data_IF_709707000233
#
_entry.id   IF_709707000233
#
_cell.length_a   1.000
_cell.length_b   1.000
_cell.length_c   1.000
_cell.angle_alpha   90.00
_cell.angle_beta   90.00
_cell.angle_gamma   90.00
#
_symmetry.space_group_name_H-M   'P 1'
#
loop_
_entity.id
_entity.type
_entity.pdbx_description
1 polymer ?
#
# COMPACT_ATOMS: atom_id res chain seq x y z
N UNK A 1 -35.71 8.71 51.48
CA UNK A 1 -35.75 9.61 50.58
C UNK A 1 -35.00 9.05 49.50
N UNK A 2 -35.94 8.08 48.64
CA UNK A 2 -35.42 7.71 47.66
C UNK A 2 -35.35 8.46 45.84
N UNK A 3 -34.45 8.71 45.83
CA UNK A 3 -33.46 9.19 44.43
C UNK A 3 -33.88 8.04 43.31
N UNK A 4 -34.76 8.17 42.32
CA UNK A 4 -35.07 7.99 41.58
C UNK A 4 -34.62 8.37 40.57
N UNK A 5 -33.39 7.85 40.04
CA UNK A 5 -32.33 8.53 38.73
C UNK A 5 -33.21 7.78 37.58
N UNK A 6 -33.98 8.95 37.04
CA UNK A 6 -34.89 8.71 35.43
C UNK A 6 -33.32 9.00 34.39
N UNK A 7 -32.83 7.56 33.55
CA UNK A 7 -31.90 7.93 32.51
C UNK A 7 -33.09 8.50 31.32
N UNK A 8 -32.92 9.51 30.82
CA UNK A 8 -33.40 9.69 29.10
C UNK A 8 -32.43 9.36 28.42
N UNK A 9 -33.32 7.71 28.07
CA UNK A 9 -32.95 7.24 26.60
C UNK A 9 -33.27 8.09 25.26
N UNK A 10 -32.29 8.99 24.97
CA UNK A 10 -32.29 9.68 23.61
C UNK A 10 -32.62 8.69 22.48
N UNK A 11 -33.73 8.81 21.84
CA UNK A 11 -33.79 7.84 20.73
C UNK A 11 -32.51 7.96 19.46
N UNK A 12 -31.02 7.07 19.68
CA UNK A 12 -30.83 6.76 18.23
C UNK A 12 -30.87 7.19 17.37
N UNK A 13 -31.57 8.86 16.46
CA UNK A 13 -32.04 9.31 15.17
C UNK A 13 -30.48 8.25 14.36
N UNK A 14 -31.23 7.20 13.98
CA UNK A 14 -30.33 6.13 12.54
C UNK A 14 -30.33 7.31 11.70
N UNK A 15 -29.47 8.15 11.52
CA UNK A 15 -28.79 8.69 10.28
C UNK A 15 -28.39 7.43 9.62
N UNK A 16 -28.56 7.30 8.17
CA UNK A 16 -28.30 6.35 6.89
C UNK A 16 -26.65 6.48 7.20
N UNK A 17 -26.20 5.24 8.00
CA UNK A 17 -24.74 5.13 7.76
C UNK A 17 -23.88 5.82 7.02
N UNK A 18 -23.03 6.63 6.65
CA UNK A 18 -22.43 7.28 5.43
C UNK A 18 -21.96 6.11 4.85
N UNK A 19 -21.93 5.92 3.40
CA UNK A 19 -21.59 4.95 2.48
C UNK A 19 -21.02 5.57 1.20
N UNK A 20 -19.62 6.07 1.01
CA UNK A 20 -18.68 6.76 0.25
C UNK A 20 -18.68 5.92 -1.11
N UNK A 21 -19.06 6.67 -2.53
CA UNK A 21 -19.49 6.21 -3.56
C UNK A 21 -18.12 5.22 -4.12
N UNK A 22 -16.56 5.57 -3.50
CA UNK A 22 -15.84 5.16 -3.51
C UNK A 22 -14.55 4.65 -1.94
N UNK A 23 -14.53 3.49 -1.48
CA UNK A 23 -13.60 3.91 -0.33
C UNK A 23 -12.65 3.81 -0.71
N UNK A 24 -11.24 4.61 -0.45
CA UNK A 24 -10.12 5.02 -0.48
C UNK A 24 -9.57 3.92 0.51
N UNK A 25 -8.34 3.27 -0.46
CA UNK A 25 -7.49 2.40 0.67
C UNK A 25 -6.21 3.41 0.83
N UNK A 26 -5.20 2.97 -0.01
CA UNK A 26 -3.75 3.95 -0.66
C UNK A 26 -3.94 5.07 -1.21
N UNK A 27 -3.34 6.30 -1.17
CA UNK A 27 -3.76 7.33 -1.96
C UNK A 27 -2.43 8.26 -1.57
N UNK A 28 -1.39 7.33 -1.70
CA UNK A 28 -0.15 7.86 -1.92
C UNK A 28 0.38 8.82 -2.99
N UNK A 29 0.13 8.36 -4.24
CA UNK A 29 0.78 8.74 -5.14
C UNK A 29 -0.36 8.48 -6.72
N UNK A 30 -0.29 8.82 -7.83
CA UNK A 30 -1.34 9.27 -8.56
C UNK A 30 -1.39 7.36 -9.26
N UNK A 31 -0.26 6.69 -9.04
CA UNK A 31 -0.41 5.49 -9.76
C UNK A 31 -1.12 4.19 -8.76
N UNK A 32 -0.13 4.76 -7.47
CA UNK A 32 -0.37 3.55 -6.58
C UNK A 32 -1.93 3.77 -5.44
N UNK A 33 -2.53 4.70 -5.90
CA UNK A 33 -3.76 5.02 -5.21
C UNK A 33 -4.88 3.94 -5.57
N UNK A 34 -5.87 3.69 -4.78
CA UNK A 34 -6.33 2.22 -4.60
C UNK A 34 -7.64 2.60 -3.72
N UNK A 35 -8.59 1.81 -4.40
CA UNK A 35 -9.93 2.39 -3.92
C UNK A 35 -10.84 0.43 -4.36
N UNK A 36 -12.10 0.61 -3.29
CA UNK A 36 -13.14 -0.48 -3.42
C UNK A 36 -14.26 0.40 -3.85
N UNK A 37 -15.09 -0.05 -5.23
CA UNK A 37 -15.91 0.85 -5.57
C UNK A 37 -17.31 -0.17 -5.31
N UNK A 38 -17.46 -0.65 -3.59
CA UNK A 38 -18.31 -1.16 -3.37
C UNK A 38 -18.81 -0.99 -2.10
N UNK A 39 -19.45 -1.62 -1.07
CA UNK A 39 -20.25 -1.05 0.34
C UNK A 39 -19.72 -1.41 1.08
N UNK A 40 -18.60 -3.18 1.41
CA UNK A 40 -17.37 -3.13 2.20
C UNK A 40 -16.17 -3.04 1.72
N UNK A 41 -15.35 -3.64 2.82
CA UNK A 41 -13.66 -4.13 2.42
C UNK A 41 -13.79 -5.45 1.45
N UNK A 42 -14.90 -6.34 1.58
CA UNK A 42 -15.00 -7.37 0.67
C UNK A 42 -15.62 -7.73 -0.63
N UNK A 43 -16.44 -6.54 -0.84
CA UNK A 43 -17.21 -5.77 -2.16
C UNK A 43 -16.95 -6.20 -3.36
N UNK A 44 -15.80 -5.62 -3.86
CA UNK A 44 -15.16 -5.59 -5.12
C UNK A 44 -13.43 -5.82 -4.85
N UNK A 45 -13.34 -5.98 -5.96
CA UNK A 45 -11.77 -6.05 -6.49
C UNK A 45 -11.18 -4.53 -5.85
N UNK A 46 -10.28 -4.80 -5.62
CA UNK A 46 -8.88 -3.31 -4.84
C UNK A 46 -9.19 -2.76 -6.33
N UNK A 47 -9.31 -1.34 -6.71
CA UNK A 47 -9.42 -1.30 -8.53
C UNK A 47 -8.41 0.45 -8.29
N UNK A 48 -7.63 0.89 -9.20
CA UNK A 48 -7.16 1.75 -9.35
C UNK A 48 -8.45 2.71 -9.53
N UNK A 49 -8.00 4.01 -9.52
CA UNK A 49 -9.39 5.09 -9.83
C UNK A 49 -9.84 5.16 -11.15
N UNK A 50 -9.32 4.69 -11.99
CA UNK A 50 -9.37 4.22 -13.79
C UNK A 50 -10.39 3.20 -13.62
N UNK A 51 -10.71 2.16 -12.72
CA UNK A 51 -11.27 0.67 -12.84
C UNK A 51 -10.69 -0.25 -12.95
N UNK A 52 -9.42 0.33 -13.42
CA UNK A 52 -8.75 -1.15 -13.49
C UNK A 52 -8.25 -1.64 -12.14
N UNK A 53 -8.08 -3.03 -12.12
CA UNK A 53 -7.89 -4.20 -11.15
C UNK A 53 -6.52 -3.65 -10.68
N UNK A 54 -5.81 -3.37 -9.35
CA UNK A 54 -4.96 -3.40 -8.91
C UNK A 54 -5.17 -4.15 -7.38
N UNK A 55 -5.55 -5.88 -7.50
CA UNK A 55 -5.95 -6.71 -6.47
C UNK A 55 -5.02 -7.09 -5.52
N UNK A 56 -5.68 -6.81 -3.89
CA UNK A 56 -5.10 -6.99 -2.67
C UNK A 56 -5.90 -7.69 -1.80
N UNK A 57 -5.49 -8.70 -1.46
CA UNK A 57 -6.31 -9.22 -0.32
C UNK A 57 -6.01 -9.95 0.39
N UNK A 58 -6.95 -9.80 1.38
CA UNK A 58 -6.81 -9.88 3.15
C UNK A 58 -7.66 -11.05 3.85
N UNK A 59 -6.81 -12.25 4.24
CA UNK A 59 -7.60 -13.33 4.74
C UNK A 59 -7.24 -13.42 6.37
N UNK A 60 -8.04 -13.85 6.91
CA UNK A 60 -7.79 -14.01 8.12
C UNK A 60 -8.48 -15.52 8.51
N UNK A 61 -7.35 -16.48 8.87
CA UNK A 61 -7.68 -17.46 9.60
C UNK A 61 -7.53 -17.87 11.50
N UNK A 62 -8.84 -18.38 11.85
CA UNK A 62 -9.04 -18.20 13.16
C UNK A 62 -9.66 -20.13 13.42
N UNK A 63 -8.56 -20.42 13.95
CA UNK A 63 -8.87 -21.78 14.78
C UNK A 63 -9.55 -22.39 13.39
N UNK A 64 -8.45 -22.60 12.72
CA UNK A 64 -8.64 -23.39 11.30
C UNK A 64 -9.30 -23.04 10.16
N UNK A 65 -10.09 -21.84 10.55
CA UNK A 65 -11.57 -21.36 9.32
C UNK A 65 -11.03 -19.81 8.48
N UNK A 66 -10.90 -20.10 7.67
CA UNK A 66 -10.55 -18.89 6.99
C UNK A 66 -11.50 -17.91 6.53
N UNK A 67 -11.85 -16.54 6.90
CA UNK A 67 -12.08 -15.63 6.07
C UNK A 67 -11.75 -14.85 5.49
N UNK A 68 -12.31 -13.72 4.29
CA UNK A 68 -11.96 -12.76 3.97
C UNK A 68 -12.20 -11.57 4.45
N UNK A 69 -10.95 -10.17 4.65
CA UNK A 69 -11.15 -9.25 5.41
C UNK A 69 -10.95 -7.80 4.49
N UNK A 70 -10.33 -8.48 3.07
CA UNK A 70 -10.16 -7.51 1.93
C UNK A 70 -10.62 -7.56 0.47
N UNK A 71 -10.94 -7.09 -0.46
CA UNK A 71 -10.97 -7.58 -1.57
C UNK A 71 -11.77 -8.37 -1.91
N UNK A 72 -12.33 -8.37 -2.87
CA UNK A 72 -13.39 -9.68 -3.98
C UNK A 72 -12.25 -10.28 -4.85
N UNK A 73 -12.62 -11.74 -5.37
CA UNK A 73 -11.87 -12.54 -6.05
C UNK A 73 -12.75 -12.75 -7.64
N UNK A 74 -12.09 -12.04 -8.35
CA UNK A 74 -13.31 -12.84 -9.68
C UNK A 74 -12.96 -13.66 -10.39
N UNK A 75 -11.70 -14.16 -10.46
CA UNK A 75 -11.54 -15.21 -11.47
C UNK A 75 -10.92 -16.50 -10.81
N UNK A 76 -11.23 -16.79 -9.47
CA UNK A 76 -10.56 -18.09 -8.63
C UNK A 76 -11.79 -19.31 -7.93
N UNK A 77 -11.61 -20.05 -8.52
CA UNK A 77 -12.73 -20.77 -7.46
C UNK A 77 -12.70 -21.44 -6.10
N UNK A 78 -12.90 -20.24 -5.48
CA UNK A 78 -12.34 -20.51 -3.87
C UNK A 78 -12.75 -18.74 -3.27
N UNK A 79 -14.26 -19.60 -3.00
CA UNK A 79 -14.37 -18.52 -2.37
C UNK A 79 -14.67 -18.19 -0.65
N UNK A 80 -13.67 -17.74 -0.57
CA UNK A 80 -13.34 -17.39 1.61
C UNK A 80 -14.71 -16.78 1.82
N UNK A 81 -15.63 -17.20 2.97
CA UNK A 81 -16.78 -16.56 3.82
C UNK A 81 -15.88 -15.26 4.13
N UNK A 82 -16.75 -14.44 3.38
CA UNK A 82 -16.48 -12.80 4.43
C UNK A 82 -16.64 -12.57 5.49
N UNK A 83 -15.55 -11.92 6.30
CA UNK A 83 -15.77 -11.30 7.44
C UNK A 83 -16.73 -10.24 8.02
N UNK A 84 -17.76 -10.08 8.71
CA UNK A 84 -18.55 -9.14 9.27
C UNK A 84 -18.00 -7.92 9.44
N UNK A 85 -18.38 -6.88 8.85
CA UNK A 85 -18.10 -5.44 8.63
C UNK A 85 -19.09 -5.00 9.48
N UNK A 86 -18.77 -4.37 10.84
CA UNK A 86 -19.33 -3.72 11.74
C UNK A 86 -19.44 -2.19 10.96
N UNK A 87 -18.55 -1.69 10.95
CA UNK A 87 -18.19 0.48 10.51
C UNK A 87 -16.91 -0.04 9.29
N UNK A 88 -17.25 1.29 8.49
CA UNK A 88 -16.26 1.70 8.06
C UNK A 88 -15.99 3.24 8.50
N UNK A 89 -15.11 3.89 8.50
CA UNK A 89 -15.01 5.60 8.65
C UNK A 89 -13.89 6.06 7.89
N UNK A 90 -13.93 6.82 6.68
CA UNK A 90 -13.21 7.23 5.50
C UNK A 90 -13.14 8.91 6.15
N UNK A 91 -11.48 9.35 6.46
CA UNK A 91 -11.18 10.18 7.07
C UNK A 91 -9.92 10.72 5.98
N UNK A 92 -9.42 11.91 6.26
CA UNK A 92 -8.24 12.58 5.23
C UNK A 92 -7.41 11.84 5.25
N UNK A 93 -6.45 11.32 5.98
CA UNK A 93 -5.76 10.27 5.94
C UNK A 93 -5.61 8.97 6.20
N UNK A 94 -6.80 8.73 6.59
CA UNK A 94 -7.37 7.40 7.55
C UNK A 94 -8.86 6.36 6.70
N UNK A 95 -8.39 5.47 6.14
CA UNK A 95 -9.76 4.34 6.22
C UNK A 95 -9.56 3.70 7.41
N UNK A 96 -10.71 3.44 7.73
CA UNK A 96 -10.30 2.66 8.67
C UNK A 96 -12.05 1.23 9.00
N UNK A 97 -11.75 0.08 8.80
CA UNK A 97 -12.61 -1.24 9.15
C UNK A 97 -12.72 -1.60 10.21
N UNK A 98 -13.81 -2.17 11.01
CA UNK A 98 -14.05 -2.80 11.84
C UNK A 98 -14.53 -4.36 11.86
N UNK A 99 -13.88 -5.06 11.48
CA UNK A 99 -14.51 -6.68 11.43
C UNK A 99 -14.73 -7.08 12.54
N UNK A 100 -15.41 -8.83 12.48
CA UNK A 100 -15.24 -9.94 13.30
C UNK A 100 -15.49 -11.07 12.33
N UNK A 101 -15.27 -11.91 12.91
CA UNK A 101 -15.46 -12.84 12.44
C UNK A 101 -16.58 -14.03 12.44
N UNK A 102 -17.44 -14.10 11.97
CA UNK A 102 -18.84 -15.03 11.70
C UNK A 102 -19.54 -15.28 13.27
N UNK A 103 -18.45 -16.36 13.77
CA UNK A 103 -18.74 -16.87 14.85
C UNK A 103 -18.60 -16.05 16.32
N UNK A 104 -17.84 -14.58 15.77
CA UNK A 104 -17.37 -13.19 17.01
C UNK A 104 -16.62 -13.73 18.33
N UNK A 105 -16.06 -14.70 17.49
CA UNK A 105 -14.29 -15.17 18.34
C UNK A 105 -13.78 -14.09 18.37
N UNK A 106 -13.56 -12.96 17.32
CA UNK A 106 -11.95 -12.29 17.28
C UNK A 106 -12.40 -11.32 16.32
N UNK A 107 -12.06 -10.02 16.78
CA UNK A 107 -12.43 -8.71 16.09
C UNK A 107 -11.16 -8.10 15.94
N UNK A 108 -11.34 -7.94 14.14
CA UNK A 108 -10.12 -7.20 13.31
C UNK A 108 -10.47 -5.76 12.88
N UNK A 109 -9.99 -4.66 13.65
CA UNK A 109 -9.56 -3.50 12.79
C UNK A 109 -8.65 -3.06 12.09
N UNK A 110 -9.07 -2.90 10.76
CA UNK A 110 -8.15 -2.85 9.60
C UNK A 110 -8.09 -1.10 9.49
N UNK A 111 -6.50 -0.43 9.59
CA UNK A 111 -6.55 1.10 9.26
C UNK A 111 -5.64 0.95 7.95
N UNK A 112 -6.31 1.78 6.57
CA UNK A 112 -5.51 1.91 5.75
C UNK A 112 -4.47 3.37 6.24
N UNK A 113 -3.69 3.86 5.77
CA UNK A 113 -2.81 4.78 6.34
C UNK A 113 -2.52 5.80 5.15
N UNK A 114 -2.56 6.42 4.33
CA UNK A 114 -1.63 7.24 3.60
C UNK A 114 -1.01 8.84 4.65
N UNK A 115 0.25 9.42 4.34
CA UNK A 115 0.68 10.06 5.50
C UNK A 115 0.68 11.29 4.59
N UNK A 116 -0.60 12.00 3.92
CA UNK A 116 -0.62 12.71 3.06
C UNK A 116 -1.17 14.21 3.93
N UNK A 117 -0.04 14.59 4.66
CA UNK A 117 0.01 15.98 5.34
C UNK A 117 0.12 16.93 4.70
N UNK A 118 -0.69 18.31 4.11
CA UNK A 118 -0.46 18.86 2.81
C UNK A 118 1.02 19.72 3.55
N UNK A 119 1.36 20.20 4.85
CA UNK A 119 2.08 20.87 5.29
C UNK A 119 3.32 20.03 5.44
N UNK A 120 3.71 18.98 5.61
CA UNK A 120 4.46 18.04 5.84
C UNK A 120 5.36 17.11 4.28
N UNK A 121 6.10 17.75 3.53
CA UNK A 121 6.29 17.22 2.47
C UNK A 121 7.84 16.08 2.39
N UNK A 122 8.08 15.62 3.28
CA UNK A 122 8.49 14.65 3.74
C UNK A 122 7.55 13.42 3.77
N UNK A 123 7.01 13.65 4.66
CA UNK A 123 5.81 12.30 4.80
C UNK A 123 4.56 12.36 3.23
N UNK A 124 4.34 13.65 2.71
CA UNK A 124 3.44 13.78 1.51
C UNK A 124 4.61 13.18 0.30
N UNK A 125 5.92 13.13 0.20
CA UNK A 125 6.83 12.63 -0.86
C UNK A 125 7.24 11.59 -1.00
N UNK A 126 7.48 11.05 0.65
CA UNK A 126 7.69 9.20 0.63
C UNK A 126 6.53 8.27 0.45
N UNK A 127 6.62 7.06 -0.58
CA UNK A 127 5.97 6.69 -1.42
C UNK A 127 5.49 5.31 -0.80
N UNK A 128 5.65 5.47 0.85
CA UNK A 128 4.85 4.11 1.70
C UNK A 128 3.38 4.65 2.27
N UNK A 129 3.05 3.88 2.28
CA UNK A 129 1.43 3.57 3.20
C UNK A 129 1.57 2.12 4.01
N UNK A 130 0.83 2.50 4.96
CA UNK A 130 0.69 1.11 6.08
C UNK A 130 -0.74 1.04 5.81
N UNK A 131 -0.20 -0.67 6.26
CA UNK A 131 -1.88 -1.43 6.38
C UNK A 131 -2.08 -1.87 7.98
N UNK A 132 -2.43 -1.15 8.56
CA UNK A 132 -2.02 -1.24 10.56
C UNK A 132 -3.48 -2.23 10.72
N UNK A 133 -3.35 -3.54 11.30
CA UNK A 133 -3.48 -4.37 11.63
C UNK A 133 -4.22 -4.63 13.19
N UNK A 134 -4.95 -3.97 14.08
CA UNK A 134 -5.67 -4.68 15.22
C UNK A 134 -5.84 -5.30 15.33
N UNK A 135 -5.62 -6.49 16.06
CA UNK A 135 -6.50 -7.52 16.43
C UNK A 135 -6.41 -8.19 17.46
N UNK A 136 -8.10 -8.78 18.03
CA UNK A 136 -7.94 -9.48 19.47
C UNK A 136 -9.06 -10.35 19.56
N UNK A 137 -8.99 -11.58 20.63
CA UNK A 137 -10.13 -12.39 20.81
C UNK A 137 -11.22 -11.06 21.46
N UNK A 138 -12.34 -12.11 20.96
CA UNK A 138 -14.08 -11.68 21.76
C UNK A 138 -14.58 -12.13 22.86
N UNK A 139 -13.66 -13.65 22.58
CA UNK A 139 -14.34 -14.52 23.21
C UNK A 139 -13.00 -14.84 24.54
N UNK A 140 -13.47 -14.97 25.90
CA UNK A 140 -12.54 -15.28 26.78
C UNK A 140 -11.45 -15.95 26.96
N UNK A 141 -11.56 -16.87 25.58
CA UNK A 141 -10.31 -17.90 25.40
C UNK A 141 -9.47 -17.68 24.75
N UNK A 142 -7.92 -18.22 24.48
CA UNK A 142 -7.27 -18.04 23.19
C UNK A 142 -7.41 -18.64 22.28
N UNK A 143 -6.91 -18.01 21.35
CA UNK A 143 -7.70 -18.36 19.80
C UNK A 143 -6.13 -18.95 18.90
N UNK A 144 -5.99 -19.74 17.89
CA UNK A 144 -4.60 -19.78 17.15
C UNK A 144 -5.18 -18.96 15.72
N UNK A 145 -4.82 -17.87 15.54
CA UNK A 145 -5.30 -16.73 14.53
C UNK A 145 -3.20 -16.77 13.46
N UNK A 146 -4.24 -16.39 12.11
CA UNK A 146 -2.98 -16.39 11.09
C UNK A 146 -3.52 -15.06 10.72
N UNK A 147 -2.95 -14.13 9.92
CA UNK A 147 -3.46 -13.09 8.94
C UNK A 147 -2.28 -12.92 7.85
N UNK A 148 -3.04 -12.98 6.85
CA UNK A 148 -2.51 -13.00 5.46
C UNK A 148 -3.21 -11.56 5.02
N UNK A 149 -1.89 -10.72 3.97
CA UNK A 149 -2.19 -9.72 3.02
C UNK A 149 -1.19 -9.92 1.85
N UNK A 150 -2.27 -10.00 0.68
CA UNK A 150 -1.14 -9.61 -0.36
C UNK A 150 -1.55 -8.60 -1.63
N UNK A 151 -0.54 -7.86 -2.13
CA UNK A 151 -0.71 -7.18 -3.52
C UNK A 151 -0.25 -7.53 -4.74
N UNK A 152 -0.94 -7.73 -6.10
CA UNK A 152 -0.41 -8.53 -7.15
C UNK A 152 0.37 -7.76 -8.17
N UNK A 153 0.67 -8.64 -8.91
CA UNK A 153 1.61 -7.93 -10.07
C UNK A 153 0.82 -6.55 -10.94
N UNK A 154 -0.67 -6.24 -10.55
CA UNK A 154 -1.30 -5.62 -11.57
C UNK A 154 -0.68 -4.25 -10.85
N UNK A 155 -0.07 -4.00 -9.96
CA UNK A 155 -0.04 -2.82 -9.42
C UNK A 155 1.39 -2.25 -10.20
N UNK A 156 2.03 -3.24 -10.92
CA UNK A 156 3.25 -2.68 -11.29
C UNK A 156 3.43 -2.84 -13.14
N UNK A 157 1.99 -2.91 -13.85
CA UNK A 157 2.02 -3.07 -15.23
C UNK A 157 0.79 -2.04 -15.45
N UNK A 158 1.35 -1.76 -17.01
CA UNK A 158 0.50 -0.94 -17.98
C UNK A 158 -0.74 -2.08 -18.48
N UNK A 159 -0.01 -3.47 -19.09
CA UNK A 159 -0.97 -4.19 -19.72
C UNK A 159 -0.59 -5.75 -19.32
N UNK A 160 -2.08 -6.25 -19.09
CA UNK A 160 -1.52 -7.35 -17.95
C UNK A 160 -1.07 -8.52 -18.76
N UNK A 161 -0.37 -8.10 -20.24
CA UNK A 161 0.69 -9.26 -21.05
C UNK A 161 1.81 -8.96 -20.52
N UNK A 162 2.04 -7.57 -19.72
CA UNK A 162 3.56 -7.80 -19.28
C UNK A 162 4.52 -8.86 -17.92
N UNK A 163 5.47 -8.71 -18.72
CA UNK A 163 6.32 -9.83 -18.09
C UNK A 163 6.45 -8.81 -16.63
N UNK A 164 6.49 -10.10 -15.53
CA UNK A 164 6.76 -9.41 -14.19
C UNK A 164 7.79 -9.86 -13.44
N UNK A 165 8.80 -9.09 -12.77
CA UNK A 165 9.84 -10.21 -12.15
C UNK A 165 10.01 -10.06 -10.63
N UNK A 166 10.16 -10.64 -9.73
CA UNK A 166 10.48 -10.41 -8.11
C UNK A 166 11.57 -10.55 -7.79
N UNK A 167 11.46 -10.26 -6.35
CA UNK A 167 12.51 -11.12 -5.28
C UNK A 167 12.07 -10.67 -3.73
N UNK A 168 12.93 -10.78 -3.23
CA UNK A 168 12.72 -10.89 -1.89
C UNK A 168 14.37 -9.12 -1.21
N UNK A 169 14.04 -8.80 -0.32
CA UNK A 169 15.35 -8.01 0.67
C UNK A 169 15.18 -8.14 2.02
N UNK A 170 16.25 -7.99 2.41
CA UNK A 170 17.49 -7.53 1.60
C UNK A 170 18.25 -8.25 1.14
N UNK A 171 18.68 -8.38 -0.47
CA UNK A 171 19.30 -8.95 -1.22
C UNK A 171 20.66 -7.78 -1.75
N UNK A 172 21.64 -8.61 -2.52
CA UNK A 172 22.60 -7.80 -3.27
C UNK A 172 22.25 -6.88 -4.01
N UNK A 173 21.27 -7.58 -4.77
CA UNK A 173 20.70 -6.59 -5.87
C UNK A 173 19.32 -6.20 -6.13
N UNK A 174 18.91 -5.78 -4.90
CA UNK A 174 17.55 -5.21 -4.80
C UNK A 174 16.80 -4.02 -5.45
N UNK A 175 16.17 -4.25 -6.57
CA UNK A 175 16.19 -2.68 -6.99
C UNK A 175 15.66 -1.57 -6.22
N UNK A 176 16.17 -0.42 -6.26
CA UNK A 176 16.04 0.61 -5.60
C UNK A 176 17.44 1.15 -5.13
N UNK A 177 18.33 -0.20 -5.40
CA UNK A 177 19.84 0.45 -4.86
C UNK A 177 20.58 1.94 -5.97
N UNK A 178 20.02 2.11 -6.34
CA UNK A 178 20.23 3.19 -8.02
C UNK A 178 20.69 4.88 -7.35
N UNK A 179 19.90 5.16 -6.78
CA UNK A 179 19.43 6.39 -6.84
C UNK A 179 20.27 7.57 -6.54
N UNK A 180 21.50 7.41 -7.06
CA UNK A 180 23.05 8.07 -6.82
C UNK A 180 24.13 7.83 -8.19
N UNK A 181 23.51 7.18 -9.05
CA UNK A 181 24.01 7.04 -10.22
C UNK A 181 24.14 8.39 -11.43
N UNK A 182 24.40 9.78 -10.28
CA UNK A 182 24.66 11.42 -11.64
C UNK A 182 26.28 11.14 -12.03
N UNK A 183 26.31 10.30 -12.84
CA UNK A 183 27.33 11.13 -13.97
C UNK A 183 27.66 10.05 -15.70
N UNK A 184 27.14 10.53 -16.32
CA UNK A 184 27.21 10.80 -17.74
C UNK A 184 28.57 9.81 -18.15
N UNK A 185 28.16 8.62 -19.12
CA UNK A 185 29.42 8.47 -19.91
C UNK A 185 28.86 7.75 -21.20
N UNK A 186 29.35 8.33 -22.15
CA UNK A 186 29.28 8.25 -23.32
C UNK A 186 30.22 7.38 -24.05
N UNK A 187 29.59 7.02 -25.42
CA UNK A 187 30.00 5.33 -25.85
C UNK A 187 31.25 5.70 -25.86
N UNK A 188 32.32 4.58 -25.70
CA UNK A 188 33.82 4.08 -26.07
C UNK A 188 33.61 2.87 -25.98
N UNK A 189 33.47 2.30 -27.74
CA UNK A 189 33.91 0.68 -27.74
C UNK A 189 35.40 0.47 -27.46
N UNK A 190 35.84 -0.39 -26.96
CA UNK A 190 37.02 -0.57 -26.73
C UNK A 190 36.87 -2.09 -26.86
N UNK A 191 37.18 -3.19 -27.56
CA UNK A 191 37.72 -4.55 -28.15
C UNK A 191 38.71 -4.96 -27.30
N UNK A 192 38.86 -5.77 -25.61
CA UNK A 192 39.84 -6.94 -25.43
C UNK A 192 39.04 -7.99 -24.63
N UNK A 193 40.07 -9.16 -25.67
CA UNK A 193 39.63 -10.20 -24.91
C UNK A 193 40.69 -10.87 -24.31
N UNK A 194 40.53 -11.26 -23.22
CA UNK A 194 41.18 -12.49 -22.10
C UNK A 194 40.63 -12.83 -20.81
N UNK A 195 40.66 -14.05 -20.97
CA UNK A 195 40.82 -15.47 -19.77
C UNK A 195 41.11 -14.79 -18.53
N UNK A 196 40.80 -14.80 -17.47
CA UNK A 196 41.08 -15.22 -16.29
C UNK A 196 40.31 -15.22 -15.20
N UNK A 197 40.86 -16.55 -14.48
CA UNK A 197 40.23 -18.04 -13.73
C UNK A 197 40.62 -17.07 -12.58
N UNK A 198 39.54 -16.50 -11.67
CA UNK A 198 39.69 -16.71 -10.23
C UNK A 198 38.51 -16.28 -9.33
N UNK A 199 39.09 -17.48 -8.55
CA UNK A 199 38.46 -18.23 -7.44
C UNK A 199 37.55 -16.72 -6.37
N UNK A 200 36.27 -16.97 -6.28
CA UNK A 200 35.64 -15.58 -5.91
C UNK A 200 35.40 -16.28 -4.18
N UNK A 201 35.49 -15.80 -3.03
CA UNK A 201 35.56 -16.68 -1.60
C UNK A 201 33.96 -16.83 -1.78
N UNK A 202 33.42 -17.54 -1.25
CA UNK A 202 32.15 -17.33 -0.10
C UNK A 202 32.34 -16.38 1.00
N UNK A 203 31.80 -15.07 0.84
CA UNK A 203 31.75 -14.02 1.86
C UNK A 203 30.04 -14.07 1.59
N UNK A 204 30.29 -14.66 3.10
CA UNK A 204 28.95 -14.55 3.84
C UNK A 204 28.65 -13.43 4.43
N UNK A 205 26.86 -13.32 3.61
CA UNK A 205 26.38 -11.82 3.61
C UNK A 205 26.33 -11.83 5.61
N UNK A 206 26.35 -10.82 6.19
CA UNK A 206 26.26 -10.60 7.27
C UNK A 206 25.22 -9.56 7.38
N UNK A 207 23.89 -10.06 7.26
CA UNK A 207 22.84 -9.76 7.75
C UNK A 207 22.88 -8.85 8.35
N UNK A 208 22.48 -7.39 8.73
CA UNK A 208 22.33 -6.67 9.82
C UNK A 208 21.17 -6.92 11.00
N UNK A 209 21.49 -7.51 12.18
CA UNK A 209 20.54 -7.66 12.46
C UNK A 209 19.36 -6.23 12.77
N UNK A 210 18.22 -6.03 12.37
CA UNK A 210 16.92 -5.32 13.04
C UNK A 210 17.01 -4.72 11.36
N UNK A 211 17.30 -4.98 10.08
CA UNK A 211 16.77 -5.04 8.67
C UNK A 211 15.58 -5.04 8.59
N UNK A 212 14.57 -3.85 7.70
CA UNK A 212 13.34 -4.68 7.14
C UNK A 212 13.41 -5.39 6.58
N UNK A 213 12.60 -6.79 6.20
CA UNK A 213 12.92 -7.71 5.42
C UNK A 213 11.55 -7.93 4.40
N UNK A 214 10.88 -8.33 3.01
CA UNK A 214 9.95 -8.24 2.23
C UNK A 214 10.10 -8.25 1.10
N UNK A 215 9.31 -8.50 0.62
CA UNK A 215 9.37 -8.68 -1.30
C UNK A 215 9.45 -7.38 -1.72
N UNK A 216 9.60 -7.97 -3.24
CA UNK A 216 9.80 -6.77 -4.27
C UNK A 216 8.86 -7.36 -5.51
N UNK A 217 8.32 -6.42 -6.55
CA UNK A 217 7.85 -6.95 -7.47
C UNK A 217 7.80 -5.72 -8.82
N UNK A 218 8.11 -6.09 -9.83
CA UNK A 218 8.23 -5.25 -11.24
C UNK A 218 8.50 -5.53 -12.52
N UNK A 219 7.80 -4.55 -13.27
CA UNK A 219 8.13 -5.06 -14.90
C UNK A 219 9.34 -5.42 -15.34
N UNK A 220 9.65 -6.72 -16.24
CA UNK A 220 11.04 -6.37 -16.54
C UNK A 220 11.45 -5.88 -17.60
N UNK A 221 10.77 -5.20 -18.30
CA UNK A 221 10.99 -4.58 -19.20
C UNK A 221 11.52 -2.49 -18.68
N UNK A 222 11.05 -2.09 -17.21
CA UNK A 222 11.09 -1.12 -16.94
C UNK A 222 11.31 0.11 -17.98
N UNK A 223 10.29 0.63 -18.35
CA UNK A 223 9.61 1.88 -19.41
C UNK A 223 9.56 2.79 -18.70
N UNK A 224 10.51 3.44 -18.24
CA UNK A 224 10.84 4.73 -17.40
C UNK A 224 10.42 5.57 -17.83
N UNK A 225 9.36 6.32 -17.99
CA UNK A 225 8.91 7.46 -17.98
C UNK A 225 8.19 7.42 -20.40
N UNK A 226 7.97 5.60 -20.41
CA UNK A 226 8.08 5.46 -21.97
C UNK A 226 6.76 5.56 -22.47
N UNK A 227 5.61 5.54 -21.63
CA UNK A 227 4.23 5.57 -22.27
C UNK A 227 3.08 6.95 -22.00
N UNK A 228 2.92 7.81 -22.76
CA UNK A 228 1.43 8.58 -22.52
C UNK A 228 0.85 8.11 -23.31
N UNK A 229 -1.17 8.73 -22.72
CA UNK A 229 -1.86 8.58 -23.59
C UNK A 229 -3.48 8.45 -21.96
N UNK A 230 -4.43 8.16 -22.75
CA UNK A 230 -5.36 8.28 -21.48
C UNK A 230 -5.03 7.02 -21.07
N UNK A 231 -6.05 6.40 -19.69
CA UNK A 231 -6.24 5.70 -18.82
C UNK A 231 -4.43 4.30 -18.63
N UNK A 232 -3.55 5.14 -18.76
CA UNK A 232 -2.17 4.94 -18.70
C UNK A 232 -1.86 5.24 -17.20
N UNK A 233 -1.33 3.61 -17.02
CA UNK A 233 -0.75 2.88 -15.62
C UNK A 233 0.52 3.07 -16.17
N UNK A 234 1.38 2.82 -14.33
CA UNK A 234 2.95 2.86 -14.36
C UNK A 234 3.15 1.57 -14.75
N UNK A 235 4.36 1.26 -15.79
CA UNK A 235 4.81 -0.19 -15.75
C UNK A 235 6.25 -0.06 -15.76
N UNK A 236 6.73 0.46 -14.87
CA UNK A 236 8.41 0.76 -14.24
C UNK A 236 8.20 0.95 -12.79
N UNK A 237 9.65 0.90 -12.62
CA UNK A 237 9.19 1.07 -11.24
C UNK A 237 9.37 -0.43 -10.33
N UNK A 238 8.79 -0.06 -8.37
CA UNK A 238 9.02 -1.87 -8.24
C UNK A 238 8.16 -1.01 -6.81
N UNK A 239 6.92 -2.18 -7.01
CA UNK A 239 6.47 -2.63 -5.54
C UNK A 239 7.07 -3.46 -4.44
N UNK A 240 6.91 -2.60 -3.18
CA UNK A 240 7.55 -3.55 -2.49
C UNK A 240 6.42 -3.42 -0.94
N UNK A 241 6.17 -4.79 -0.60
CA UNK A 241 5.58 -4.77 0.79
C UNK A 241 6.36 -5.63 1.60
N UNK A 242 6.43 -5.55 2.96
CA UNK A 242 6.99 -5.90 4.10
C UNK A 242 6.05 -5.93 5.28
N UNK A 243 6.68 -6.08 6.51
CA UNK A 243 5.81 -6.14 8.00
C UNK A 243 7.41 -5.31 8.56
N UNK A 244 6.17 -4.29 9.01
CA UNK A 244 7.29 -3.17 10.04
C UNK A 244 7.73 -4.13 11.31
N UNK A 245 7.78 -4.72 11.75
CA UNK A 245 8.29 -5.42 12.72
C UNK A 245 9.30 -6.52 11.87
N UNK A 246 10.81 -5.82 11.93
CA UNK A 246 11.75 -6.53 10.99
C UNK A 246 12.29 -8.16 11.37
N UNK A 247 11.55 -8.50 12.99
CA UNK A 247 11.97 -9.18 13.24
C UNK A 247 11.02 -10.82 13.11
N UNK A 248 10.23 -9.77 12.12
CA UNK A 248 8.68 -11.23 11.82
C UNK A 248 8.50 -11.38 10.34
N UNK A 249 7.37 -11.65 9.78
CA UNK A 249 6.82 -12.14 9.10
C UNK A 249 7.24 -13.41 8.23
N UNK A 250 6.02 -13.82 7.27
CA UNK A 250 6.29 -14.86 6.24
C UNK A 250 6.12 -14.09 5.29
N UNK A 251 7.51 -13.67 4.02
CA UNK A 251 7.14 -13.46 2.80
C UNK A 251 7.09 -14.09 1.66
N UNK A 252 6.09 -14.13 0.59
CA UNK A 252 7.06 -15.27 -0.54
C UNK A 252 6.27 -14.11 -2.42
N UNK A 253 7.18 -13.94 -2.87
CA UNK A 253 6.58 -13.89 -4.24
C UNK A 253 6.12 -14.91 -4.97
N UNK A 254 5.30 -14.77 -6.01
CA UNK A 254 4.69 -16.02 -6.62
C UNK A 254 3.29 -15.76 -6.95
N UNK A 255 3.36 -17.17 -7.57
CA UNK A 255 1.31 -17.49 -7.83
C UNK A 255 0.55 -16.79 -6.70
N UNK A 256 -0.39 -15.64 -6.99
CA UNK A 256 -1.44 -15.66 -5.68
C UNK A 256 -1.90 -16.79 -5.53
N UNK A 257 -2.47 -17.62 -6.48
CA UNK A 257 -3.34 -18.42 -6.00
C UNK A 257 -2.88 -19.94 -5.68
N UNK A 258 -1.91 -19.87 -5.88
CA UNK A 258 -0.74 -21.21 -4.62
C UNK A 258 -0.62 -20.58 -3.23
N UNK A 259 -0.32 -19.03 -3.12
CA UNK A 259 -0.23 -18.65 -2.09
C UNK A 259 -1.23 -19.00 -0.90
N UNK A 260 -2.40 -18.17 -1.39
CA UNK A 260 -4.23 -18.42 -0.89
C UNK A 260 -4.59 -19.54 -0.17
N UNK A 261 -4.09 -20.67 -1.47
CA UNK A 261 -4.44 -22.07 -1.13
C UNK A 261 -3.84 -22.72 -0.08
N UNK A 262 -2.50 -22.47 0.21
CA UNK A 262 -1.87 -23.20 1.08
C UNK A 262 -1.83 -22.31 2.39
N UNK A 263 -1.81 -20.85 2.44
CA UNK A 263 -2.44 -20.12 3.37
C UNK A 263 -4.12 -20.48 3.70
N UNK A 264 -4.78 -21.15 3.46
CA UNK A 264 -6.24 -21.38 3.85
C UNK A 264 -6.29 -22.99 4.18
N UNK A 265 -5.07 -23.54 3.87
CA UNK A 265 -5.14 -25.30 4.51
C UNK A 265 -3.98 -24.76 5.44
N UNK A 266 -3.37 -24.70 5.28
CA UNK A 266 -2.20 -24.66 6.74
C UNK A 266 -1.74 -23.07 7.33
N UNK A 267 -2.41 -22.16 7.05
CA UNK A 267 -2.14 -20.92 7.93
C UNK A 267 -0.78 -20.14 7.26
N UNK A 268 -0.07 -21.36 6.50
CA UNK A 268 0.94 -20.36 6.10
C UNK A 268 1.41 -20.08 4.41
N UNK A 269 2.30 -19.46 4.08
CA UNK A 269 2.65 -19.49 2.54
C UNK A 269 3.74 -20.80 2.32
N UNK A 270 3.48 -21.45 0.87
CA UNK A 270 4.28 -22.34 0.16
C UNK A 270 5.75 -22.11 0.81
N UNK A 271 6.51 -23.38 1.05
CA UNK A 271 8.00 -23.46 0.99
C UNK A 271 8.52 -23.47 -0.52
N UNK A 272 9.82 -23.09 -0.26
CA UNK A 272 10.70 -22.09 -0.92
C UNK A 272 10.17 -21.17 -2.29
N UNK A 273 11.04 -20.22 -2.51
CA UNK A 273 10.86 -19.61 -3.84
C UNK A 273 9.68 -20.17 -5.24
N UNK A 274 9.00 -19.16 -5.56
CA UNK A 274 8.63 -19.07 -7.36
C UNK A 274 9.50 -18.65 -7.70
N UNK A 275 10.46 -19.64 -8.78
CA UNK A 275 11.17 -19.21 -9.86
C UNK A 275 10.86 -19.23 -11.31
N UNK A 276 9.84 -19.47 -11.43
CA UNK A 276 8.52 -18.88 -12.77
C UNK A 276 8.53 -17.62 -13.10
N UNK A 277 9.48 -16.65 -13.13
CA UNK A 277 9.76 -15.49 -13.16
C UNK A 277 10.90 -15.48 -14.66
N UNK A 278 11.07 -14.50 -15.61
CA UNK A 278 9.37 -13.23 -15.71
C UNK A 278 8.21 -14.02 -15.75
N UNK A 279 6.89 -13.73 -15.57
CA UNK A 279 5.84 -13.88 -16.20
C UNK A 279 4.99 -13.12 -16.54
N UNK A 280 4.08 -13.03 -17.24
CA UNK A 280 3.23 -12.03 -17.82
C UNK A 280 1.87 -12.31 -16.30
N UNK A 281 1.84 -10.95 -15.83
CA UNK A 281 0.47 -10.30 -15.26
C UNK A 281 -0.52 -11.48 -14.58
N UNK A 282 -0.96 -11.49 -16.30
CA UNK A 282 -2.28 -12.33 -16.45
C UNK A 282 -2.37 -13.43 -16.43
N UNK A 283 -0.96 -14.47 -16.15
CA UNK A 283 -0.70 -16.07 -16.34
C UNK A 283 -0.48 -16.21 -14.77
N UNK A 284 -1.39 -17.30 -14.14
CA UNK A 284 -1.05 -17.26 -13.20
C UNK A 284 -0.50 -16.16 -12.03
N UNK A 285 -1.47 -15.13 -11.91
CA UNK A 285 -1.85 -13.80 -11.42
C UNK A 285 -0.36 -14.14 -9.83
N UNK A 286 0.97 -13.45 -10.58
CA UNK A 286 1.90 -13.40 -9.29
C UNK A 286 1.77 -11.89 -8.25
N UNK A 287 1.59 -12.24 -7.12
CA UNK A 287 1.79 -11.55 -5.98
C UNK A 287 3.01 -11.64 -5.38
N UNK A 288 2.85 -10.54 -4.07
CA UNK A 288 3.68 -10.44 -3.00
C UNK A 288 2.95 -10.77 -2.11
N UNK A 289 2.87 -11.80 -1.03
CA UNK A 289 2.25 -12.13 -0.15
C UNK A 289 3.41 -11.92 1.37
N UNK A 290 2.30 -11.88 2.57
CA UNK A 290 2.70 -11.54 3.89
C UNK A 290 1.97 -13.04 4.66
N UNK A 291 2.41 -13.53 5.61
CA UNK A 291 1.93 -13.88 6.72
C UNK A 291 2.10 -13.65 8.38
N UNK A 292 1.24 -13.43 9.19
CA UNK A 292 1.78 -13.05 10.42
C UNK A 292 0.92 -14.25 11.48
N UNK A 293 1.64 -14.50 12.18
CA UNK A 293 0.81 -15.80 13.75
C UNK A 293 0.47 -15.06 14.61
N UNK A 294 -0.34 -15.10 15.50
CA UNK A 294 -1.16 -15.19 16.93
C UNK A 294 -1.48 -16.20 17.40
N UNK A 295 -0.18 -17.14 17.58
CA UNK A 295 -1.00 -18.89 18.41
C UNK A 295 -1.59 -18.50 19.64
N UNK A 296 -1.75 -17.65 20.45
CA UNK A 296 -2.24 -17.32 22.00
C UNK A 296 -3.16 -16.02 21.94
N UNK A 297 -3.84 -15.56 20.44
CA UNK A 297 -4.77 -14.39 20.67
C UNK A 297 -5.79 -14.27 21.57
N UNK A 298 -5.42 -13.32 22.69
CA UNK A 298 -6.28 -12.77 23.83
C UNK A 298 -6.90 -11.86 23.76
N UNK A 299 -7.64 -11.00 24.49
CA UNK A 299 -8.68 -9.87 24.84
C UNK A 299 -7.68 -8.65 24.61
N UNK A 300 -6.24 -8.89 24.82
CA UNK A 300 -5.50 -7.65 24.99
C UNK A 300 -4.94 -7.79 23.33
N UNK A 301 -5.32 -6.36 22.52
CA UNK A 301 -5.16 -5.92 21.44
C UNK A 301 -3.20 -6.18 20.88
N UNK A 302 -3.39 -6.87 19.80
CA UNK A 302 -2.28 -7.09 19.44
C UNK A 302 -2.05 -6.49 17.65
N UNK A 303 -1.06 -6.18 17.68
CA UNK A 303 -0.70 -5.25 15.93
C UNK A 303 0.14 -5.45 15.49
N UNK A 304 -0.03 -5.84 13.68
CA UNK A 304 0.49 -5.93 12.91
C UNK A 304 0.14 -5.09 11.54
N UNK A 305 1.74 -4.61 11.07
CA UNK A 305 1.45 -3.39 10.28
C UNK A 305 2.29 -3.87 9.07
N UNK A 306 1.61 -4.26 7.96
CA UNK A 306 2.36 -4.01 6.53
C UNK A 306 2.30 -2.75 6.25
N UNK A 307 3.58 -2.64 5.64
CA UNK A 307 3.91 -1.30 4.85
C UNK A 307 3.71 -1.35 3.30
N UNK A 308 3.34 -1.00 2.34
CA UNK A 308 3.33 -0.91 1.03
C UNK A 308 4.00 0.23 0.60
N UNK A 309 5.16 -0.64 -0.37
CA UNK A 309 5.74 0.60 -0.72
C UNK A 309 5.98 0.93 -1.96
N UNK A 310 6.04 2.18 -2.92
CA UNK A 310 6.29 1.88 -4.35
C UNK A 310 7.43 2.79 -4.70
N UNK A 311 8.61 2.55 -5.31
CA UNK A 311 9.87 3.03 -6.24
C UNK A 311 9.62 3.08 -7.19
N UNK A 312 9.01 4.28 -7.86
CA UNK A 312 8.72 4.98 -9.50
C UNK A 312 10.54 5.20 -9.64
N UNK A 313 11.86 4.98 -9.23
CA UNK A 313 12.53 5.04 -9.99
C UNK A 313 13.04 7.20 -10.40
N UNK A 314 12.09 6.91 -11.50
CA UNK A 314 11.78 8.81 -11.57
C UNK A 314 10.53 8.74 -11.86
N UNK A 315 10.05 10.14 -11.44
CA UNK A 315 9.34 10.25 -11.34
C UNK A 315 7.85 10.74 -11.86
N UNK A 316 9.12 12.20 -12.93
CA UNK A 316 8.37 12.91 -13.58
C UNK A 316 9.03 13.47 -14.36
N UNK A 317 9.06 13.19 -16.10
CA UNK A 317 9.83 13.96 -16.87
C UNK A 317 9.42 14.93 -17.28
N UNK A 318 10.05 16.23 -17.11
CA UNK A 318 9.97 17.18 -17.86
C UNK A 318 10.71 17.98 -18.76
N UNK A 319 9.44 17.87 -19.84
CA UNK A 319 10.51 18.43 -21.13
C UNK A 319 11.90 18.18 -21.49
N UNK A 320 13.05 18.86 -21.82
CA UNK A 320 14.37 19.28 -22.14
C UNK A 320 15.40 19.08 -20.64
N UNK A 321 14.73 19.62 -19.79
CA UNK A 321 14.80 19.38 -18.16
C UNK A 321 15.44 18.13 -18.00
N UNK A 322 14.79 17.11 -18.55
CA UNK A 322 15.22 15.55 -17.72
C UNK A 322 14.26 15.25 -16.33
N UNK A 323 14.43 14.12 -16.32
CA UNK A 323 13.72 12.61 -15.54
C UNK A 323 13.94 12.85 -14.19
N UNK A 324 13.05 13.37 -13.28
CA UNK A 324 13.28 14.11 -12.21
C UNK A 324 12.63 12.89 -10.67
N UNK A 325 13.90 12.57 -9.88
CA UNK A 325 13.22 11.41 -8.91
C UNK A 325 12.71 12.27 -7.99
N UNK A 326 11.84 11.44 -6.91
CA UNK A 326 10.92 11.71 -6.08
C UNK A 326 11.82 12.80 -5.03
N UNK A 327 10.76 13.63 -4.06
CA UNK A 327 11.55 14.37 -2.91
C UNK A 327 12.41 13.95 -1.81
N UNK A 328 11.56 12.37 -1.72
CA UNK A 328 11.88 11.71 -1.12
C UNK A 328 13.28 11.08 -1.08
N UNK A 329 13.85 11.28 -2.28
CA UNK A 329 15.25 11.05 -2.59
C UNK A 329 16.18 11.75 -2.26
N UNK A 330 16.03 12.55 -1.08
CA UNK A 330 17.19 13.82 -0.81
C UNK A 330 17.20 13.28 1.21
N UNK A 331 16.26 12.71 0.90
CA UNK A 331 16.29 11.94 2.23
C UNK A 331 17.02 10.68 2.75
N UNK A 332 16.55 9.38 1.64
CA UNK A 332 17.01 8.10 1.56
C UNK A 332 17.62 7.80 0.28
N UNK A 333 18.20 7.30 0.45
CA UNK A 333 19.14 6.78 -0.73
C UNK A 333 18.06 5.41 -1.38
N UNK A 334 17.43 4.75 -0.82
CA UNK A 334 16.86 3.87 -1.27
C UNK A 334 15.37 3.63 -0.45
N UNK A 335 14.56 3.00 -1.69
CA UNK A 335 13.28 2.57 -0.53
C UNK A 335 12.87 1.92 0.67
N UNK A 336 13.74 0.55 0.51
CA UNK A 336 13.99 0.27 1.82
C UNK A 336 14.92 1.10 2.93
N UNK A 337 15.43 1.93 3.35
CA UNK A 337 15.69 3.01 4.08
C UNK A 337 14.43 3.80 4.33
N UNK A 338 13.79 4.31 3.27
CA UNK A 338 12.48 5.34 4.02
C UNK A 338 11.26 4.32 4.31
N UNK A 339 11.12 3.10 3.95
CA UNK A 339 10.06 2.05 4.76
C UNK A 339 10.68 1.34 5.79
N UNK A 340 12.12 1.22 6.27
CA UNK A 340 12.97 1.19 7.77
C UNK A 340 12.19 2.40 8.47
N UNK A 341 12.41 3.55 8.32
CA UNK A 341 11.84 4.92 8.43
C UNK A 341 10.53 4.80 8.91
N UNK A 342 9.59 4.50 8.19
CA UNK A 342 8.15 4.47 8.42
C UNK A 342 7.99 3.27 8.97
N UNK A 343 8.64 2.14 9.28
CA UNK A 343 8.06 1.27 10.60
C UNK A 343 8.63 1.64 11.81
N UNK A 344 9.45 2.75 12.12
CA UNK A 344 9.88 2.94 13.26
C UNK A 344 8.82 4.49 13.42
N UNK A 345 7.90 4.70 12.66
CA UNK A 345 6.97 5.52 12.71
C UNK A 345 5.77 5.55 13.11
N UNK A 346 5.01 4.03 12.67
CA UNK A 346 3.71 3.70 12.89
C UNK A 346 2.71 4.26 13.90
N UNK A 347 3.66 4.13 15.36
CA UNK A 347 2.75 4.79 16.22
C UNK A 347 2.34 6.41 15.93
N UNK A 348 3.70 7.03 15.75
CA UNK A 348 3.51 8.74 15.65
C UNK A 348 2.63 9.01 14.31
N UNK A 349 2.60 7.87 13.42
CA UNK A 349 1.61 8.60 12.14
C UNK A 349 0.63 8.10 12.29
N UNK A 350 0.19 7.18 13.17
CA UNK A 350 -1.06 6.88 13.69
C UNK A 350 -1.76 8.20 14.59
N UNK A 351 -0.90 8.54 15.51
CA UNK A 351 -1.50 10.00 16.16
C UNK A 351 -1.12 10.89 15.93
N UNK A 352 -0.44 11.17 14.86
CA UNK A 352 -0.36 12.60 13.97
C UNK A 352 -1.22 12.36 12.63
N UNK A 353 -1.67 11.45 12.35
CA UNK A 353 -2.94 11.39 11.60
C UNK A 353 -4.78 11.53 12.48
N UNK A 354 -4.74 10.77 13.50
CA UNK A 354 -5.69 11.00 14.46
C UNK A 354 -5.73 12.90 14.70
N UNK A 355 -4.93 13.56 15.39
CA UNK A 355 -5.22 14.83 15.10
C UNK A 355 -5.33 15.74 14.11
N UNK A 356 -4.71 15.35 13.02
CA UNK A 356 -4.75 15.85 11.57
C UNK A 356 -6.76 15.92 11.17
N UNK A 357 -7.22 14.23 10.95
CA UNK A 357 -8.06 13.79 10.54
C UNK A 357 -9.08 14.70 11.74
N UNK A 358 -8.73 15.00 12.90
CA UNK A 358 -9.87 15.46 14.30
C UNK A 358 -10.05 16.67 13.69
N UNK A 359 -9.68 17.32 14.10
CA UNK A 359 -8.63 19.23 13.56
C UNK A 359 -9.49 18.86 12.26
N UNK A 360 -9.40 18.60 10.73
CA UNK A 360 -9.37 18.64 10.10
C UNK A 360 -10.80 18.42 9.44
N UNK A 361 -11.80 17.36 10.23
CA UNK A 361 -13.22 16.75 10.18
C UNK A 361 -14.02 17.90 10.96
N UNK A 362 -13.48 18.12 12.17
CA UNK A 362 -13.94 19.29 13.18
C UNK A 362 -14.46 20.76 12.22
N UNK A 363 -13.21 21.07 12.04
CA UNK A 363 -13.44 22.32 10.51
C UNK A 363 -14.27 22.64 9.49
N UNK A 364 -13.98 21.41 9.29
CA UNK A 364 -15.30 21.28 7.86
C UNK A 364 -17.18 20.65 8.82
N UNK A 365 -17.30 20.36 9.33
CA UNK A 365 -18.15 20.19 10.08
C UNK A 365 -18.87 21.31 10.64
N UNK A 366 -18.17 22.44 11.01
CA UNK A 366 -18.29 23.72 11.47
C UNK A 366 -19.14 24.45 10.26
N UNK A 367 -18.03 24.51 9.02
CA UNK A 367 -18.78 25.17 8.03
C UNK A 367 -20.27 25.07 7.27
N UNK A 368 -20.26 23.33 7.18
CA UNK A 368 -21.23 22.70 6.73
C UNK A 368 -21.90 21.63 7.30
N UNK A 369 -21.73 21.43 7.95
CA UNK A 369 -21.98 19.60 8.74
C UNK A 369 -21.45 18.86 7.97
N UNK A 370 -22.30 17.68 8.91
CA UNK A 370 -21.19 16.06 9.02
C UNK A 370 -20.92 15.72 7.38
N UNK A 371 -22.04 15.91 6.62
CA UNK A 371 -22.29 15.16 5.39
C UNK A 371 -20.72 16.01 4.29
N UNK A 372 -21.17 17.57 4.73
CA UNK A 372 -19.87 18.54 3.76
C UNK A 372 -18.57 18.01 4.21
N UNK A 373 -18.28 17.82 5.49
CA UNK A 373 -17.03 16.73 5.93
C UNK A 373 -16.85 15.77 5.33
N UNK A 374 -18.10 14.96 5.66
CA UNK A 374 -17.30 13.10 4.57
C UNK A 374 -17.43 13.59 3.28
N UNK A 375 -17.33 14.39 2.50
CA UNK A 375 -17.22 15.25 0.91
C UNK A 375 -15.67 15.41 0.96
N UNK A 376 -15.97 16.84 1.74
CA UNK A 376 -14.39 16.88 1.93
C UNK A 376 -13.33 15.78 2.08
N UNK A 377 -13.55 14.92 2.91
CA UNK A 377 -12.10 13.69 3.34
C UNK A 377 -11.93 13.17 1.78
N UNK A 378 -12.96 12.57 1.08
CA UNK A 378 -13.13 12.06 -0.14
C UNK A 378 -11.71 12.99 -0.91
N UNK A 379 -12.67 14.62 -1.38
CA UNK A 379 -11.98 15.22 -1.90
C UNK A 379 -10.40 15.59 -2.01
N UNK A 380 -10.12 15.14 -0.49
CA UNK A 380 -8.38 15.63 0.22
C UNK A 380 -8.00 14.34 0.08
N UNK A 381 -8.31 13.10 0.03
CA UNK A 381 -7.70 12.27 -0.78
C UNK A 381 -7.69 12.53 -1.80
N UNK A 382 -8.56 12.79 -2.43
CA UNK A 382 -8.38 12.11 -4.08
C UNK A 382 -7.48 13.53 -4.77
N UNK A 383 -7.38 14.57 -4.12
CA UNK A 383 -6.84 15.89 -4.76
C UNK A 383 -4.87 15.54 -4.11
N UNK A 384 -4.91 14.82 -3.11
CA UNK A 384 -3.49 14.91 -2.63
C UNK A 384 -3.22 13.96 -3.66
N UNK A 385 -3.76 12.49 -3.56
CA UNK A 385 -3.45 11.36 -4.46
C UNK A 385 -2.91 11.76 -6.06
N UNK A 386 -3.21 13.14 -6.41
CA UNK A 386 -2.60 13.57 -7.67
C UNK A 386 -1.67 13.85 -7.63
N UNK A 387 -1.06 14.68 -6.70
CA UNK A 387 0.42 15.27 -6.64
C UNK A 387 1.53 14.04 -6.63
N UNK A 388 2.69 15.14 -6.99
CA UNK A 388 4.02 14.23 -7.75
C UNK A 388 5.13 15.36 -6.94
N UNK A 389 5.67 15.22 -5.76
CA UNK A 389 6.56 15.64 -5.36
C UNK A 389 7.68 15.71 -5.76
N UNK A 390 8.59 16.09 -6.70
CA UNK A 390 9.73 15.95 -6.92
C UNK A 390 11.17 16.72 -6.50
N UNK A 391 12.46 16.59 -6.56
CA UNK A 391 13.66 17.88 -6.64
C UNK A 391 14.10 17.88 -7.56
N UNK A 392 14.09 19.38 -7.87
CA UNK A 392 14.72 19.65 -8.85
C UNK A 392 16.36 20.30 -7.95
N UNK A 393 17.45 19.24 -8.71
CA UNK A 393 19.05 19.58 -8.11
C UNK A 393 19.29 20.84 -8.82
N UNK A 394 19.02 21.36 -10.00
CA UNK A 394 19.40 22.49 -11.15
C UNK A 394 19.05 23.52 -10.57
N UNK A 395 18.06 23.58 -9.23
CA UNK A 395 17.44 24.84 -9.11
C UNK A 395 17.61 24.82 -7.61
N UNK A 396 17.78 23.61 -6.74
CA UNK A 396 17.97 23.47 -5.63
C UNK A 396 16.86 23.55 -4.99
N UNK A 397 15.33 23.29 -5.58
CA UNK A 397 14.18 23.08 -5.14
C UNK A 397 12.92 21.98 -5.32
N UNK A 398 12.68 21.67 -4.58
CA UNK A 398 11.44 21.06 -4.83
C UNK A 398 10.19 21.78 -5.89
N UNK A 399 9.77 20.84 -6.35
CA UNK A 399 8.38 21.22 -7.44
C UNK A 399 7.55 19.63 -7.11
N UNK A 400 6.03 20.48 -7.33
CA UNK A 400 5.00 19.46 -7.07
C UNK A 400 4.29 19.72 -8.47
N UNK A 401 3.91 18.44 -8.77
CA UNK A 401 3.24 18.13 -9.95
C UNK A 401 1.68 17.35 -9.78
N UNK A 402 0.60 18.08 -10.18
CA UNK A 402 -0.32 17.39 -10.26
C UNK A 402 -0.82 17.09 -11.65
N UNK A 403 -1.20 15.52 -11.43
CA UNK A 403 -1.71 14.85 -12.40
C UNK A 403 -3.07 14.32 -13.04
N UNK A 404 -3.35 15.42 -14.32
CA UNK A 404 -5.00 14.80 -14.25
C UNK A 404 -4.97 13.31 -14.56
N UNK A 405 -6.33 13.47 -14.25
CA UNK A 405 -7.28 12.11 -13.93
C UNK A 405 -7.90 11.39 -15.44
N UNK A 406 -7.27 10.59 -15.83
CA UNK A 406 -7.15 9.50 -16.81
C UNK A 406 -7.31 10.31 -18.63
N UNK A 407 -6.83 11.36 -18.36
CA UNK A 407 -6.65 11.44 -19.45
C UNK A 407 -5.30 12.14 -19.95
N UNK A 408 -4.64 11.75 -21.61
CA UNK A 408 -3.85 12.76 -21.82
C UNK A 408 -2.51 12.20 -21.38
N UNK A 409 -2.27 11.69 -19.89
CA UNK A 409 -1.10 11.28 -19.19
C UNK A 409 -1.13 13.01 -18.58
N UNK A 410 -1.90 14.03 -18.92
CA UNK A 410 -1.12 15.40 -18.71
C UNK A 410 -1.08 15.45 -17.18
N UNK A 411 -0.23 16.91 -17.02
CA UNK A 411 0.44 17.07 -15.75
C UNK A 411 0.63 18.57 -15.42
N UNK A 412 -0.34 19.22 -14.57
CA UNK A 412 -0.35 20.58 -14.42
C UNK A 412 -1.35 21.50 -15.70
N UNK A 413 -2.48 20.68 -15.62
CA UNK A 413 -3.55 21.15 -16.23
C UNK A 413 -4.16 22.34 -15.80
N UNK A 414 -4.35 23.31 -16.03
CA UNK A 414 -4.07 24.60 -15.29
C UNK A 414 -5.69 24.86 -14.55
N UNK A 415 -7.17 24.84 -15.34
CA UNK A 415 -8.56 24.21 -15.04
C UNK A 415 -8.59 23.14 -14.33
N UNK A 416 -7.48 21.93 -14.00
CA UNK A 416 -7.71 20.95 -12.58
C UNK A 416 -7.19 21.50 -11.79
N UNK A 417 -5.86 22.65 -11.58
CA UNK A 417 -5.22 23.32 -10.74
C UNK A 417 -5.48 24.40 -9.84
N UNK A 418 -6.51 25.10 -10.18
CA UNK A 418 -7.28 26.54 -9.83
C UNK A 418 -8.10 25.36 -9.19
N UNK A 419 -8.78 24.81 -9.27
CA UNK A 419 -10.16 24.05 -8.14
C UNK A 419 -9.38 23.15 -6.96
N UNK A 420 -8.05 22.57 -7.34
CA UNK A 420 -7.14 22.03 -6.11
C UNK A 420 -6.79 22.88 -5.66
N UNK A 421 -6.37 24.73 -6.01
CA UNK A 421 -5.54 25.18 -5.55
C UNK A 421 -6.89 25.65 -4.08
N UNK A 422 -6.10 25.66 -2.91
CA UNK A 422 -6.93 26.27 -1.27
C UNK A 422 -6.89 27.76 -1.68
#
# INVERSE_FOLDING_TARGET
MLQVLFAMLLPLLSGAAFRPPAIPLITTDPYMQTWLMGDTAMSDVVRHWDQRSKEMLGLLRVDGVTYRYLGAIVNHSHSFPAMLQDSVSVQPTRTIFRLRDPKGLVELKVTFLSTMFASDYERLSRPVSYVVHDIRSLSGSLHDVQLYFDASAEHVVNSFSEEVVWGNFPAKETPGSLHNNSNNSSNHNDDDDSNSNSNKKNNSNKETPGSLRGGWMGTKAQQILGISGDKTNINYGYLYLADADPNSGLFRAGSAKAHRTTFRLTGRLPEGPDSNQPRPCQTDLPAISLVRGFPQLSATPQRFTALVGYDDVKSVRYYDEGDFSGFWTQKWKTIQEAMAAAAAEVEAMLEKSLSHDDALMANMTTVAGLEYAQIGALAYRQTLAATKLVWNSKRSQMWNFLKEISTNGDMQTMDVIFPASP
#
